data_IF_655070381138
#
_entry.id   IF_655070381138
#
_cell.length_a   1.000
_cell.length_b   1.000
_cell.length_c   1.000
_cell.angle_alpha   90.00
_cell.angle_beta   90.00
_cell.angle_gamma   90.00
#
_symmetry.space_group_name_H-M   'P 1'
#
loop_
_entity.id
_entity.type
_entity.pdbx_description
1 polymer ?
#
# COMPACT_ATOMS: atom_id res chain seq x y z
N UNK A 1 -16.57 -3.22 27.33
CA UNK A 1 -16.31 -2.58 26.07
C UNK A 1 -15.75 -1.69 26.04
N UNK A 2 -14.27 -1.48 25.41
CA UNK A 2 -14.05 -0.78 24.67
C UNK A 2 -14.18 -0.78 23.50
N UNK A 3 -15.21 0.83 23.27
CA UNK A 3 -15.55 1.41 22.35
C UNK A 3 -14.01 2.14 21.29
N UNK A 4 -14.08 1.22 20.32
CA UNK A 4 -13.10 1.32 19.61
C UNK A 4 -12.94 2.78 19.02
N UNK A 5 -11.75 3.52 19.13
CA UNK A 5 -12.04 5.22 19.17
C UNK A 5 -12.48 5.81 17.66
N UNK A 6 -12.12 4.69 16.97
CA UNK A 6 -11.95 5.35 15.50
C UNK A 6 -13.04 4.38 14.78
N UNK A 7 -14.37 5.13 14.36
CA UNK A 7 -15.74 4.74 14.00
C UNK A 7 -15.73 4.31 12.28
N UNK A 8 -14.57 4.56 11.61
CA UNK A 8 -14.41 4.76 10.08
C UNK A 8 -12.97 3.93 9.78
N UNK A 9 -13.33 3.49 8.76
CA UNK A 9 -11.80 3.30 8.18
C UNK A 9 -10.91 4.56 7.90
N UNK A 10 -11.72 5.57 7.36
CA UNK A 10 -10.85 7.09 6.60
C UNK A 10 -10.48 7.94 8.41
N UNK A 11 -10.73 7.69 9.63
CA UNK A 11 -10.45 8.12 11.16
C UNK A 11 -9.02 6.95 11.10
N UNK A 12 -8.98 5.74 10.86
CA UNK A 12 -8.02 5.43 11.06
C UNK A 12 -6.94 5.54 10.18
N UNK A 13 -6.99 5.29 8.98
CA UNK A 13 -5.82 5.64 8.15
C UNK A 13 -5.45 7.07 8.52
N UNK A 14 -6.09 8.24 8.67
CA UNK A 14 -5.45 9.22 8.78
C UNK A 14 -4.69 9.56 10.25
N UNK A 15 -5.38 9.03 11.38
CA UNK A 15 -4.22 8.61 12.25
C UNK A 15 -3.46 8.07 12.47
N UNK A 16 -3.08 6.84 11.34
CA UNK A 16 -2.13 6.42 10.99
C UNK A 16 -1.16 7.63 10.40
N UNK A 17 -1.42 7.93 9.76
CA UNK A 17 -0.89 9.26 8.70
C UNK A 17 -0.15 10.00 9.64
N UNK A 18 -1.08 10.85 10.33
CA UNK A 18 -0.39 11.54 11.22
C UNK A 18 0.55 11.57 12.35
N UNK A 19 0.26 9.76 12.70
CA UNK A 19 2.23 9.52 13.15
C UNK A 19 3.27 9.52 12.20
N UNK A 20 2.80 9.09 11.04
CA UNK A 20 3.84 8.73 10.11
C UNK A 20 4.64 9.82 9.98
N UNK A 21 4.01 11.03 10.22
CA UNK A 21 3.82 13.05 9.90
C UNK A 21 4.99 13.05 11.17
N UNK A 22 4.77 12.68 12.28
CA UNK A 22 5.32 12.96 13.51
C UNK A 22 7.06 12.06 13.64
N UNK A 23 6.54 10.77 13.21
CA UNK A 23 7.71 9.99 12.88
C UNK A 23 8.56 9.05 11.99
N UNK A 24 8.59 10.43 11.29
CA UNK A 24 9.50 9.77 9.85
C UNK A 24 10.83 9.08 10.13
N UNK A 25 11.41 8.86 11.06
CA UNK A 25 13.02 8.10 11.49
C UNK A 25 12.47 6.56 10.89
N UNK A 26 11.46 6.24 11.28
CA UNK A 26 11.51 4.99 11.56
C UNK A 26 11.18 4.54 10.17
N UNK A 27 10.90 5.22 8.75
CA UNK A 27 10.42 5.05 7.52
C UNK A 27 10.83 4.04 6.83
N UNK A 28 11.86 3.17 6.90
CA UNK A 28 11.80 1.83 5.86
C UNK A 28 10.98 1.05 7.04
N UNK A 29 11.10 0.97 8.05
CA UNK A 29 10.16 0.16 8.48
C UNK A 29 8.20 -0.09 8.69
N UNK A 30 8.31 1.46 8.87
CA UNK A 30 6.66 1.84 7.97
C UNK A 30 6.17 1.81 6.79
N UNK A 31 7.18 1.93 5.81
CA UNK A 31 7.18 1.47 4.11
C UNK A 31 6.92 0.13 4.28
N UNK A 32 7.45 -1.13 4.84
CA UNK A 32 7.79 -2.38 4.48
C UNK A 32 6.06 -2.66 5.28
N UNK A 33 5.97 -2.26 6.55
CA UNK A 33 4.08 -2.78 6.53
C UNK A 33 3.24 -2.33 5.52
N UNK A 34 2.89 -1.07 4.92
CA UNK A 34 2.25 -0.68 3.71
C UNK A 34 2.16 -1.73 2.70
N UNK A 35 4.03 -2.20 2.19
CA UNK A 35 3.31 -2.96 1.16
C UNK A 35 3.16 -3.86 1.16
N UNK A 36 3.27 -4.78 2.78
CA UNK A 36 2.53 -5.55 3.22
C UNK A 36 1.04 -5.47 3.40
N UNK A 37 0.43 -4.81 3.70
CA UNK A 37 -0.42 -4.06 3.36
C UNK A 37 -1.36 -4.02 2.66
N UNK A 38 -0.70 -3.80 1.28
CA UNK A 38 -1.45 -3.45 -0.03
C UNK A 38 -1.32 -4.92 -0.04
N UNK A 39 -0.28 -5.78 0.02
CA UNK A 39 -0.15 -6.64 -0.82
C UNK A 39 -1.16 -8.51 -0.40
N UNK A 40 -1.90 -7.88 0.51
CA UNK A 40 -2.85 -8.86 1.17
C UNK A 40 -4.38 -8.46 0.16
N UNK A 41 -4.74 -7.30 -0.23
CA UNK A 41 -5.46 -7.20 -1.22
C UNK A 41 -5.43 -7.38 -2.36
N UNK A 42 -4.46 -7.98 -3.38
CA UNK A 42 -4.27 -8.28 -4.31
C UNK A 42 -5.45 -9.54 -4.67
N UNK A 43 -5.60 -10.76 -4.32
CA UNK A 43 -6.53 -11.48 -4.26
C UNK A 43 -8.27 -11.20 -4.27
N UNK A 44 -8.24 -10.00 -4.14
CA UNK A 44 -9.81 -9.30 -3.90
C UNK A 44 -10.03 -8.11 -5.06
N UNK A 45 -8.34 -8.05 -6.27
CA UNK A 45 -8.61 -7.35 -7.13
C UNK A 45 -8.20 -7.88 -8.25
N UNK A 46 -9.17 -7.43 -9.54
CA UNK A 46 -8.71 -8.63 -10.36
C UNK A 46 -7.67 -7.40 -11.75
N UNK A 47 -6.82 -8.27 -10.89
CA UNK A 47 -5.21 -8.11 -11.45
C UNK A 47 -5.18 -8.50 -12.99
N UNK A 48 -6.27 -9.55 -13.51
CA UNK A 48 -6.36 -10.39 -14.63
C UNK A 48 -6.88 -9.37 -15.68
N UNK A 49 -6.80 -8.62 -15.32
CA UNK A 49 -6.98 -7.53 -16.76
C UNK A 49 -5.49 -7.04 -17.53
N UNK A 50 -4.55 -7.49 -16.48
CA UNK A 50 -3.15 -6.98 -16.99
C UNK A 50 -2.82 -7.70 -17.80
N UNK A 51 -1.93 -7.12 -19.27
CA UNK A 51 -1.35 -8.32 -20.10
C UNK A 51 -0.24 -8.91 -19.96
N UNK A 52 0.08 -9.28 -18.37
CA UNK A 52 0.88 -10.27 -17.80
C UNK A 52 0.51 -10.45 -16.80
N UNK A 53 1.43 -11.91 -16.24
CA UNK A 53 1.28 -12.00 -15.06
C UNK A 53 2.47 -10.98 -13.91
N UNK A 54 1.58 -10.72 -13.06
CA UNK A 54 1.63 -9.57 -11.74
C UNK A 54 2.84 -10.70 -10.94
N UNK A 55 2.56 -11.92 -10.68
CA UNK A 55 2.75 -12.45 -9.50
C UNK A 55 4.87 -12.68 -9.09
N UNK A 56 5.31 -12.78 -10.72
CA UNK A 56 6.68 -12.57 -10.17
C UNK A 56 7.22 -11.58 -9.70
N UNK A 57 6.84 -10.39 -10.60
CA UNK A 57 7.11 -9.21 -9.61
C UNK A 57 6.08 -8.68 -8.49
N UNK A 58 5.56 -9.13 -7.62
CA UNK A 58 4.91 -8.88 -6.30
C UNK A 58 5.77 -9.76 -5.42
N UNK A 59 6.18 -11.11 -5.74
CA UNK A 59 7.32 -11.99 -5.19
C UNK A 59 8.36 -11.04 -4.65
N UNK A 60 8.69 -10.67 -6.13
CA UNK A 60 10.04 -9.72 -6.03
C UNK A 60 10.31 -8.43 -4.99
N UNK A 61 9.12 -7.71 -5.37
CA UNK A 61 8.64 -6.91 -4.40
C UNK A 61 9.24 -6.73 -2.70
N UNK A 62 8.17 -8.31 -2.69
CA UNK A 62 8.46 -8.56 -1.13
C UNK A 62 9.36 -9.21 -0.52
N UNK A 63 10.44 -10.10 -1.61
CA UNK A 63 11.60 -10.72 -0.96
C UNK A 63 12.61 -9.25 -1.05
N UNK A 64 12.51 -8.33 -1.40
CA UNK A 64 13.87 -7.05 -1.32
C UNK A 64 13.37 -6.31 0.10
N UNK A 65 11.72 -6.49 1.02
CA UNK A 65 11.68 -5.84 2.09
C UNK A 65 12.57 -6.50 2.96
N UNK A 66 13.47 -7.69 2.81
CA UNK A 66 14.04 -8.34 4.00
C UNK A 66 15.56 -8.03 3.76
N UNK A 67 15.62 -6.87 3.06
CA UNK A 67 17.15 -6.11 2.41
C UNK A 67 16.95 -5.27 3.19
N UNK A 68 18.64 -5.06 3.20
CA UNK A 68 19.35 -3.40 3.60
C UNK A 68 18.21 -2.36 2.76
N UNK A 69 17.90 -1.21 3.63
CA UNK A 69 17.25 -0.17 3.04
C UNK A 69 18.07 0.26 1.36
N UNK A 70 19.09 0.46 1.23
CA UNK A 70 20.33 1.13 0.60
C UNK A 70 19.92 -0.27 -0.71
N UNK A 71 19.72 -1.73 -0.59
CA UNK A 71 19.83 -2.87 -1.25
C UNK A 71 18.44 -2.63 -2.08
N UNK A 72 17.42 -2.77 -1.44
CA UNK A 72 15.73 -2.25 -1.45
C UNK A 72 15.64 -1.18 -2.26
N UNK A 73 16.33 0.15 -2.00
CA UNK A 73 16.01 1.30 -3.02
C UNK A 73 16.65 0.68 -4.70
N UNK A 74 17.93 0.44 -4.92
CA UNK A 74 18.40 0.25 -5.89
C UNK A 74 17.76 -0.90 -6.74
N UNK A 75 16.99 -2.35 -5.91
CA UNK A 75 16.42 -3.09 -6.50
C UNK A 75 15.19 -2.75 -6.86
N UNK A 76 14.56 -2.70 -5.94
CA UNK A 76 12.76 -1.90 -6.23
C UNK A 76 12.82 -0.72 -7.26
N UNK A 77 13.91 0.17 -7.12
CA UNK A 77 13.75 0.77 -8.38
C UNK A 77 13.71 0.15 -9.86
N UNK A 78 14.75 -0.55 -10.07
CA UNK A 78 15.11 -1.45 -11.65
C UNK A 78 13.58 -2.24 -11.58
N UNK A 79 13.02 -2.69 -10.55
CA UNK A 79 12.02 -3.57 -10.60
C UNK A 79 10.35 -2.64 -11.00
N UNK A 80 10.34 -1.70 -10.13
CA UNK A 80 9.52 -0.44 -10.73
C UNK A 80 9.37 -0.02 -11.98
N UNK A 81 10.81 -0.21 -12.08
CA UNK A 81 10.94 0.71 -14.08
C UNK A 81 10.49 -0.57 -14.74
N UNK A 82 11.30 -1.89 -14.72
CA UNK A 82 10.85 -2.86 -15.44
C UNK A 82 9.33 -3.09 -15.88
N UNK A 83 8.75 -3.54 -14.15
CA UNK A 83 6.75 -3.63 -14.61
C UNK A 83 6.69 -2.33 -15.36
N UNK A 84 6.58 -1.14 -14.99
CA UNK A 84 6.10 0.51 -15.76
C UNK A 84 6.33 0.34 -17.26
N UNK A 85 7.58 -0.28 -17.33
CA UNK A 85 7.99 0.32 -19.34
C UNK A 85 7.37 -1.18 -19.67
N UNK A 86 6.94 -2.19 -19.11
CA UNK A 86 6.24 -3.66 -19.65
C UNK A 86 4.78 -3.05 -19.58
N UNK A 87 4.27 -2.64 -18.36
CA UNK A 87 2.73 -1.78 -18.52
C UNK A 87 2.61 -0.76 -19.67
N UNK A 88 3.47 -0.24 -19.59
CA UNK A 88 3.36 1.12 -20.56
C UNK A 88 3.11 0.75 -21.87
N UNK A 89 3.41 -0.29 -22.93
CA UNK A 89 3.85 -1.26 -23.66
C UNK A 89 1.76 -1.74 -24.30
N UNK A 90 1.33 -1.54 -22.92
CA UNK A 90 -0.54 -2.31 -23.39
C UNK A 90 -1.29 -0.98 -22.65
N UNK A 91 -0.83 0.04 -22.91
CA UNK A 91 -1.97 1.52 -22.50
C UNK A 91 -3.08 1.60 -23.17
N UNK A 92 -4.52 2.16 -22.37
CA UNK A 92 -5.58 1.03 -23.00
C UNK A 92 -5.74 -0.42 -23.01
N UNK A 93 -5.53 -1.36 -22.86
CA UNK A 93 -5.94 -2.37 -23.13
C UNK A 93 -6.90 -2.80 -21.70
N UNK A 94 -7.57 -2.07 -20.85
CA UNK A 94 -8.66 -2.09 -19.74
C UNK A 94 -9.15 -1.11 -19.88
N UNK A 95 -10.15 -1.71 -20.41
CA UNK A 95 -11.86 -0.96 -21.57
C UNK A 95 -12.68 0.33 -20.85
N UNK A 96 -12.12 0.23 -19.56
CA UNK A 96 -12.84 1.68 -18.48
C UNK A 96 -11.23 2.11 -17.67
N UNK A 97 -11.49 3.64 -18.36
CA UNK A 97 -10.18 4.17 -17.60
C UNK A 97 -10.21 4.51 -16.67
N UNK A 98 -11.11 4.73 -15.53
CA UNK A 98 -10.88 5.34 -14.73
C UNK A 98 -11.19 3.83 -13.71
N UNK A 99 -11.22 2.57 -13.63
CA UNK A 99 -10.37 1.67 -13.46
C UNK A 99 -8.96 1.02 -13.54
N UNK A 100 -8.62 1.95 -14.71
CA UNK A 100 -7.31 1.61 -15.36
C UNK A 100 -6.44 2.35 -14.33
N UNK A 101 -6.99 3.76 -14.06
CA UNK A 101 -5.99 4.96 -13.12
C UNK A 101 -6.06 4.11 -11.87
N UNK A 102 -7.34 3.80 -10.99
CA UNK A 102 -7.18 3.29 -9.62
C UNK A 102 -6.28 2.02 -9.76
N UNK A 103 -6.17 1.06 -10.44
CA UNK A 103 -5.14 0.04 -10.27
C UNK A 103 -4.28 0.44 -10.78
N UNK A 104 -3.69 1.51 -11.55
CA UNK A 104 -2.07 1.62 -11.74
C UNK A 104 -1.83 2.26 -10.63
N UNK A 105 -2.58 3.45 -9.90
CA UNK A 105 -2.56 4.18 -8.51
C UNK A 105 -1.96 2.83 -7.74
N UNK A 106 -2.30 2.48 -7.19
CA UNK A 106 -2.39 0.66 -5.92
C UNK A 106 -0.87 0.56 -6.46
N UNK A 107 -0.26 0.41 -8.05
CA UNK A 107 0.77 -0.93 -8.05
C UNK A 107 1.44 0.74 -8.32
N UNK A 108 1.39 1.75 -8.14
CA UNK A 108 3.09 2.87 -7.63
C UNK A 108 2.77 2.90 -6.66
N UNK A 109 1.87 2.51 -5.01
CA UNK A 109 1.82 2.79 -3.95
C UNK A 109 2.99 1.26 -3.70
N UNK A 110 2.49 0.13 -4.26
CA UNK A 110 3.38 -1.18 -3.68
C UNK A 110 4.48 -1.08 -4.50
N UNK A 111 4.37 -0.82 -5.66
CA UNK A 111 6.22 -0.95 -6.04
C UNK A 111 6.61 0.49 -5.87
N UNK A 112 6.60 1.08 -4.25
CA UNK A 112 7.31 1.63 -3.81
C UNK A 112 8.49 1.19 -3.82
N UNK A 113 9.70 2.31 -3.69
CA UNK A 113 10.92 2.41 -4.30
C UNK A 113 11.66 3.04 -2.68
N UNK A 114 11.18 3.71 -2.07
CA UNK A 114 12.09 4.63 -0.99
C UNK A 114 10.97 5.59 -0.59
N UNK A 115 11.47 5.54 0.93
CA UNK A 115 10.91 6.13 1.68
C UNK A 115 9.66 7.59 1.52
N UNK A 116 8.12 7.82 1.86
CA UNK A 116 7.60 8.75 1.49
C UNK A 116 8.37 9.68 2.21
N UNK A 117 8.34 11.29 1.88
CA UNK A 117 8.37 12.26 2.33
C UNK A 117 7.40 13.70 2.60
N UNK A 118 6.45 12.64 2.71
CA UNK A 118 4.61 13.60 2.77
C UNK A 118 3.71 12.62 3.58
N UNK A 119 3.11 12.34 2.72
CA UNK A 119 2.07 11.59 3.26
C UNK A 119 2.05 9.87 3.23
N UNK A 120 1.59 9.15 4.17
CA UNK A 120 1.75 7.61 4.16
C UNK A 120 0.91 7.36 2.80
N UNK A 121 1.95 5.74 1.92
CA UNK A 121 1.06 5.40 0.98
C UNK A 121 -0.53 5.01 1.53
N UNK A 122 -0.59 4.48 2.64
CA UNK A 122 -2.38 4.13 3.44
C UNK A 122 -2.92 5.36 2.96
N UNK A 123 -2.81 6.23 2.67
CA UNK A 123 -3.72 7.52 2.33
C UNK A 123 -4.03 7.18 0.83
N UNK A 124 -3.56 7.44 0.04
CA UNK A 124 -3.10 7.17 -1.36
C UNK A 124 -4.30 5.75 -1.57
N UNK A 125 -4.04 4.93 -0.84
CA UNK A 125 -4.43 3.44 -0.82
C UNK A 125 -6.25 3.11 -0.84
N UNK A 126 -6.04 3.80 0.05
CA UNK A 126 -7.39 3.31 0.86
C UNK A 126 -8.67 3.76 -0.17
N UNK A 127 -8.80 4.81 -0.65
CA UNK A 127 -9.28 5.51 -2.38
C UNK A 127 -9.48 4.28 -3.38
N UNK A 128 -8.15 3.45 -4.07
CA UNK A 128 -8.11 2.54 -4.53
C UNK A 128 -8.58 1.31 -4.25
N UNK A 129 -8.77 1.06 -2.82
CA UNK A 129 -9.22 -0.37 -2.17
C UNK A 129 -11.25 -0.16 -2.22
N UNK A 130 -11.54 1.16 -1.54
CA UNK A 130 -12.79 1.61 -2.11
C UNK A 130 -13.13 1.18 -2.97
N UNK A 131 -12.86 2.11 -4.24
CA UNK A 131 -12.96 2.19 -5.32
C UNK A 131 -13.18 0.24 -5.69
N UNK A 132 -12.19 -0.66 -5.78
CA UNK A 132 -12.69 -2.12 -5.91
C UNK A 132 -13.16 -2.86 -4.98
N UNK A 133 -14.23 -1.71 -4.39
CA UNK A 133 -15.25 -2.50 -3.57
C UNK A 133 -14.53 -3.63 -2.41
N UNK A 134 -13.41 -3.28 -2.39
CA UNK A 134 -12.93 -4.20 -0.72
C UNK A 134 -13.71 -4.05 0.21
N UNK A 135 -13.99 -4.97 1.04
CA UNK A 135 -15.15 -4.93 2.38
C UNK A 135 -14.22 -3.79 3.02
N UNK A 136 -14.78 -2.37 4.05
CA UNK A 136 -14.19 -2.08 4.98
C UNK A 136 -14.35 -2.45 6.28
N UNK A 137 -14.96 -3.42 6.73
CA UNK A 137 -14.36 -4.67 7.58
C UNK A 137 -12.82 -4.96 7.68
N UNK A 138 -13.10 -5.71 6.21
CA UNK A 138 -11.06 -6.12 6.33
C UNK A 138 -10.58 -5.15 5.88
N UNK A 139 -10.56 -3.81 5.26
CA UNK A 139 -9.66 -2.91 5.37
C UNK A 139 -9.37 -2.99 6.91
N UNK A 140 -10.14 -2.45 8.14
CA UNK A 140 -10.09 -1.64 9.10
C UNK A 140 -9.28 -3.42 10.09
N UNK A 141 -9.84 -4.27 10.32
CA UNK A 141 -8.93 -5.78 10.49
C UNK A 141 -7.56 -5.64 9.79
N UNK A 142 -7.21 -5.43 8.42
CA UNK A 142 -5.54 -5.57 8.05
C UNK A 142 -4.90 -4.17 8.40
N UNK A 143 -5.53 -2.87 9.11
CA UNK A 143 -4.93 -1.84 9.40
C UNK A 143 -4.43 -1.98 11.10
N UNK A 144 -5.80 -2.79 11.15
CA UNK A 144 -4.90 -3.33 13.25
C UNK A 144 -4.18 -4.11 13.20
N UNK A 145 -4.11 -5.37 11.94
CA UNK A 145 -2.93 -6.31 12.00
C UNK A 145 -1.78 -5.55 11.88
N UNK A 146 -1.07 -4.78 10.76
CA UNK A 146 0.34 -4.03 10.11
C UNK A 146 -0.09 -3.03 11.84
N UNK A 147 -0.69 -2.03 11.66
CA UNK A 147 -0.55 -0.99 12.81
C UNK A 147 -1.16 -0.88 13.86
N UNK A 148 -1.26 -1.85 14.62
CA UNK A 148 -1.50 -1.77 15.92
C UNK A 148 -0.61 -1.28 17.14
N UNK A 149 0.62 -0.99 16.84
CA UNK A 149 1.56 -0.36 17.78
C UNK A 149 1.51 0.69 17.79
N UNK A 150 0.91 1.24 16.35
CA UNK A 150 0.55 2.97 16.11
C UNK A 150 -0.26 3.13 16.69
N UNK A 151 -1.78 2.43 15.99
CA UNK A 151 -2.63 2.72 16.98
C UNK A 151 -2.80 2.97 18.35
N UNK A 152 -2.45 1.86 19.23
CA UNK A 152 -2.49 2.09 20.78
C UNK A 152 -1.75 3.03 21.63
N UNK A 153 -0.21 3.52 20.79
CA UNK A 153 0.11 4.43 20.92
C UNK A 153 -0.75 5.59 21.08
N UNK A 154 -1.62 5.72 20.07
CA UNK A 154 -2.71 6.96 20.02
C UNK A 154 -3.57 7.07 20.85
N UNK A 155 -4.21 5.64 21.60
CA UNK A 155 -5.11 5.53 22.09
C UNK A 155 -4.60 6.00 23.51
N UNK A 156 -3.29 5.86 23.61
CA UNK A 156 -2.86 5.84 25.23
C UNK A 156 -2.29 7.14 25.32
N UNK A 157 -2.24 8.07 24.55
CA UNK A 157 -2.05 9.71 24.47
C UNK A 157 -2.76 11.32 24.68
N UNK A 158 -4.19 10.68 24.80
CA UNK A 158 -5.02 11.09 25.82
C UNK A 158 -5.26 10.88 27.52
#
# INVERSE_FOLDING_TARGET
MQTDKFNTVHELVECINDYWYEYISEGFNFLKKEIHFIADFFPFIDVGVLPFSITEYVQKQLSYLELTYNDFEIKATALKKDFFANLSKYRGHIDEKTREQHLVNLLLCFFSNHVEEEESILYYVLDDLLFFKVPEEFIIEKLHQYFTDIIHVIDHKE
#
